data_IF_816617858169
#
_entry.id   IF_816617858169
#
_cell.length_a   1.000
_cell.length_b   1.000
_cell.length_c   1.000
_cell.angle_alpha   90.00
_cell.angle_beta   90.00
_cell.angle_gamma   90.00
#
_symmetry.space_group_name_H-M   'P 1'
#
loop_
_entity.id
_entity.type
_entity.pdbx_description
1 polymer ?
#
# COMPACT_ATOMS: atom_id res chain seq x y z
N UNK A 1 -18.77 11.95 -8.13
CA UNK A 1 -20.35 11.44 -7.71
C UNK A 1 -20.58 9.85 -8.10
N UNK A 2 -19.47 9.23 -8.84
CA UNK A 2 -19.42 7.48 -9.08
C UNK A 2 -18.38 7.16 -8.42
N UNK A 3 -17.40 7.53 -8.01
CA UNK A 3 -16.79 6.76 -6.82
C UNK A 3 -17.85 7.00 -5.16
N UNK A 4 -18.54 7.81 -4.61
CA UNK A 4 -19.62 7.66 -3.51
C UNK A 4 -20.63 6.38 -3.70
N UNK A 5 -20.81 6.51 -4.93
CA UNK A 5 -21.97 5.97 -5.51
C UNK A 5 -21.70 3.96 -5.55
N UNK A 6 -20.23 3.79 -5.72
CA UNK A 6 -19.64 2.90 -5.32
C UNK A 6 -19.19 2.03 -4.26
N UNK A 7 -19.07 3.09 -3.42
CA UNK A 7 -19.64 3.06 -1.66
C UNK A 7 -20.85 2.55 -0.86
N UNK A 8 -22.09 3.11 -1.65
CA UNK A 8 -22.91 2.73 -1.21
C UNK A 8 -23.40 1.14 -1.67
N UNK A 9 -22.42 0.44 -2.19
CA UNK A 9 -22.76 -1.05 -2.35
C UNK A 9 -22.10 -1.76 -1.20
N UNK A 10 -23.27 -2.47 -0.10
CA UNK A 10 -22.94 -3.41 0.85
C UNK A 10 -21.84 -4.29 0.73
N UNK A 11 -21.74 -4.99 -0.74
CA UNK A 11 -20.91 -6.06 -1.12
C UNK A 11 -18.93 -5.47 -1.16
N UNK A 12 -19.28 -3.96 -1.24
CA UNK A 12 -17.48 -2.94 -1.36
C UNK A 12 -17.12 -3.51 0.32
N UNK A 13 -18.58 -2.90 0.70
CA UNK A 13 -18.38 -2.87 2.53
C UNK A 13 -18.64 -4.52 2.93
N UNK A 14 -18.89 -5.70 2.64
CA UNK A 14 -18.46 -7.05 3.32
C UNK A 14 -17.20 -7.24 2.86
N UNK A 15 -16.67 -6.94 1.64
CA UNK A 15 -15.12 -7.09 1.11
C UNK A 15 -14.67 -6.49 2.26
N UNK A 16 -14.41 -5.49 2.98
CA UNK A 16 -13.32 -4.61 3.56
C UNK A 16 -13.68 -5.37 5.01
N UNK A 17 -14.70 -5.53 5.70
CA UNK A 17 -15.24 -5.97 6.57
C UNK A 17 -15.04 -7.81 6.86
N UNK A 18 -14.92 -8.45 5.50
CA UNK A 18 -14.26 -9.46 5.76
C UNK A 18 -12.74 -9.53 5.60
N UNK A 19 -12.33 -9.00 4.64
CA UNK A 19 -10.64 -8.61 5.31
C UNK A 19 -10.31 -8.81 6.95
N UNK A 20 -9.82 -9.79 7.62
CA UNK A 20 -9.93 -9.90 8.44
C UNK A 20 -8.68 -9.58 9.31
N UNK A 21 -7.14 -9.11 8.25
CA UNK A 21 -5.84 -8.51 8.34
C UNK A 21 -6.05 -7.19 8.64
N UNK A 22 -6.57 -6.77 7.67
CA UNK A 22 -7.34 -4.93 7.48
C UNK A 22 -8.03 -4.36 9.16
N UNK A 23 -8.90 -5.75 9.22
CA UNK A 23 -9.60 -5.07 11.04
C UNK A 23 -8.70 -5.49 11.78
N UNK A 24 -8.00 -6.29 12.04
CA UNK A 24 -7.20 -7.24 12.79
C UNK A 24 -5.96 -6.32 13.44
N UNK A 25 -5.53 -5.32 12.47
CA UNK A 25 -4.32 -4.16 12.46
C UNK A 25 -4.88 -3.28 12.81
N UNK A 26 -6.35 -2.16 12.73
CA UNK A 26 -6.29 -1.70 12.85
C UNK A 26 -6.75 -1.75 14.48
N UNK A 27 -7.72 -2.60 15.07
CA UNK A 27 -8.34 -2.73 16.31
C UNK A 27 -6.57 -2.99 16.80
N UNK A 28 -5.77 -3.91 16.62
CA UNK A 28 -4.64 -3.91 17.44
C UNK A 28 -4.15 -2.47 17.38
N UNK A 29 -3.83 -1.74 15.99
CA UNK A 29 -3.17 -0.74 16.59
C UNK A 29 -3.77 0.40 17.28
N UNK A 30 -5.18 0.61 17.55
CA UNK A 30 -6.24 1.37 18.54
C UNK A 30 -5.59 0.99 19.63
N UNK A 31 -6.28 -0.41 20.25
CA UNK A 31 -5.78 -0.97 21.66
C UNK A 31 -4.62 -1.08 22.04
N UNK A 32 -3.46 -1.48 21.31
CA UNK A 32 -2.10 -1.37 21.89
C UNK A 32 -1.86 0.25 22.13
N UNK A 33 -2.29 0.95 21.64
CA UNK A 33 -2.17 2.77 21.88
C UNK A 33 -3.50 3.19 22.55
N UNK A 34 -4.08 2.38 23.28
CA UNK A 34 -5.46 2.93 24.21
C UNK A 34 -5.11 3.94 25.01
N UNK A 35 -4.24 4.15 26.15
CA UNK A 35 -4.29 5.32 26.94
C UNK A 35 -3.93 6.27 26.13
N UNK A 36 -3.32 6.41 24.76
CA UNK A 36 -3.73 7.51 23.61
C UNK A 36 -4.75 8.18 23.66
N UNK A 37 -6.17 6.91 22.86
CA UNK A 37 -7.07 7.55 22.80
C UNK A 37 -8.01 8.03 24.10
N UNK A 38 -7.60 7.63 25.28
CA UNK A 38 -8.68 7.88 26.25
C UNK A 38 -8.76 9.34 26.88
N UNK A 39 -10.04 9.40 26.68
CA UNK A 39 -10.68 11.18 27.10
C UNK A 39 -10.20 11.77 25.86
N UNK A 40 -9.54 11.71 24.63
CA UNK A 40 -9.56 12.22 23.58
C UNK A 40 -10.42 12.60 22.58
N UNK A 41 -10.55 13.68 21.69
CA UNK A 41 -11.34 13.88 20.47
C UNK A 41 -10.42 12.94 19.04
N UNK A 42 -11.52 12.49 18.77
CA UNK A 42 -11.15 11.48 17.55
C UNK A 42 -11.81 12.06 16.29
N UNK A 43 -10.70 12.27 14.80
CA UNK A 43 -12.20 12.34 13.36
C UNK A 43 -11.49 10.92 13.06
N UNK A 44 -13.01 10.11 12.19
CA UNK A 44 -12.74 9.21 11.43
C UNK A 44 -12.86 9.52 10.14
N UNK A 45 -12.11 9.43 8.77
CA UNK A 45 -12.21 10.12 7.76
C UNK A 45 -12.83 9.09 6.83
N UNK A 46 -13.57 9.11 6.59
CA UNK A 46 -14.38 8.37 5.45
C UNK A 46 -15.37 6.92 6.24
N UNK A 47 -15.55 7.49 7.61
CA UNK A 47 -16.11 6.00 8.12
C UNK A 47 -16.66 5.07 7.45
N UNK A 48 -16.86 5.22 6.55
CA UNK A 48 -18.28 4.15 6.01
C UNK A 48 -18.70 3.39 7.13
N UNK A 49 -19.14 2.40 7.30
CA UNK A 49 -19.88 1.43 7.88
C UNK A 49 -19.55 1.84 9.40
N UNK A 50 -18.44 2.91 9.98
CA UNK A 50 -18.30 3.35 11.50
C UNK A 50 -17.59 2.24 12.30
N UNK A 51 -16.65 1.28 11.69
CA UNK A 51 -16.42 0.01 12.65
C UNK A 51 -15.07 0.79 13.37
N UNK A 52 -13.96 1.81 12.58
CA UNK A 52 -13.00 2.31 13.18
C UNK A 52 -13.60 3.17 14.87
N UNK A 53 -14.89 3.80 14.00
CA UNK A 53 -15.09 4.65 15.03
C UNK A 53 -15.80 4.42 16.04
N UNK A 54 -16.07 2.81 16.47
CA UNK A 54 -16.51 2.09 17.27
C UNK A 54 -15.28 1.17 17.90
N UNK A 55 -14.37 0.96 17.13
CA UNK A 55 -12.83 1.01 18.32
C UNK A 55 -12.19 1.53 18.98
N UNK A 56 -12.03 3.06 18.23
CA UNK A 56 -11.58 4.64 19.36
C UNK A 56 -12.85 5.23 19.92
N UNK A 57 -13.55 4.22 20.25
CA UNK A 57 -14.60 4.90 21.10
C UNK A 57 -14.99 3.24 21.97
N UNK A 58 -14.47 2.54 21.81
CA UNK A 58 -13.99 1.35 23.09
C UNK A 58 -12.91 1.43 23.50
N UNK A 59 -11.88 2.38 22.54
CA UNK A 59 -10.20 2.20 23.43
C UNK A 59 -10.26 3.66 24.60
N UNK A 60 -11.76 4.05 24.68
CA UNK A 60 -11.80 5.43 25.44
C UNK A 60 -12.13 6.68 25.05
N UNK A 61 -11.79 7.13 23.62
CA UNK A 61 -12.34 8.22 22.81
C UNK A 61 -13.69 9.19 23.88
N UNK A 62 -13.08 9.78 24.03
CA UNK A 62 -14.25 11.11 24.71
C UNK A 62 -15.22 11.30 23.63
N UNK A 63 -15.29 11.69 22.52
CA UNK A 63 -15.51 11.87 21.57
C UNK A 63 -15.51 11.41 19.95
N UNK A 64 -15.84 10.88 19.02
CA UNK A 64 -15.87 10.50 18.01
C UNK A 64 -16.15 11.10 16.72
N UNK A 65 -16.00 11.67 15.52
CA UNK A 65 -16.35 12.32 14.74
C UNK A 65 -16.24 11.48 13.12
N UNK A 66 -17.42 10.86 13.20
CA UNK A 66 -17.45 9.77 12.29
C UNK A 66 -17.93 10.77 10.89
N UNK A 67 -17.09 10.84 9.80
CA UNK A 67 -17.31 11.42 8.63
C UNK A 67 -17.20 10.83 7.54
N UNK A 68 -18.47 10.67 7.11
CA UNK A 68 -18.77 9.88 5.73
C UNK A 68 -19.66 10.89 4.19
N UNK A 69 -19.04 10.43 3.18
CA UNK A 69 -19.53 11.07 2.24
C UNK A 69 -20.77 10.49 1.53
N UNK A 70 -20.78 9.00 1.43
CA UNK A 70 -22.04 8.26 0.80
C UNK A 70 -22.72 7.89 1.91
N UNK A 71 -24.12 7.37 1.33
CA UNK A 71 -25.11 7.30 1.93
C UNK A 71 -25.12 6.00 2.85
N UNK A 72 -24.00 5.46 3.22
CA UNK A 72 -23.44 4.25 4.10
C UNK A 72 -23.33 5.39 5.52
N UNK A 73 -23.37 6.51 5.87
CA UNK A 73 -23.35 7.26 6.95
C UNK A 73 -24.60 6.71 7.51
N UNK A 74 -25.71 6.42 7.01
CA UNK A 74 -27.22 5.56 7.88
C UNK A 74 -26.71 4.46 8.50
N UNK A 75 -26.09 3.64 7.93
CA UNK A 75 -25.64 2.72 8.53
C UNK A 75 -24.11 2.86 9.68
N UNK A 76 -23.28 3.72 9.49
CA UNK A 76 -23.02 3.98 10.81
C UNK A 76 -23.52 4.76 12.25
N UNK A 77 -24.43 5.31 11.95
CA UNK A 77 -25.24 5.41 12.92
C UNK A 77 -26.05 4.89 13.54
N UNK A 78 -26.66 3.41 12.87
CA UNK A 78 -26.93 2.14 13.47
C UNK A 78 -26.52 0.97 14.09
N UNK A 79 -25.13 1.13 13.68
CA UNK A 79 -23.83 0.47 14.18
C UNK A 79 -23.53 1.10 15.81
N UNK A 80 -23.36 2.66 15.59
CA UNK A 80 -23.10 3.10 17.01
C UNK A 80 -24.39 2.95 17.86
N UNK A 81 -25.24 2.87 17.34
CA UNK A 81 -26.56 2.81 18.29
C UNK A 81 -26.82 1.02 18.52
N UNK A 82 -26.41 0.16 18.00
CA UNK A 82 -25.99 -1.45 18.31
C UNK A 82 -25.41 -1.37 19.21
N UNK A 83 -24.07 -0.76 19.03
CA UNK A 83 -22.95 -1.01 20.16
C UNK A 83 -23.24 -0.05 21.35
N UNK A 84 -24.48 0.60 21.98
CA UNK A 84 -24.23 1.93 23.03
C UNK A 84 -23.30 2.75 22.96
N UNK A 85 -23.04 3.57 21.52
CA UNK A 85 -22.06 4.52 21.85
C UNK A 85 -22.11 5.85 20.56
N UNK A 86 -23.85 5.92 20.54
CA UNK A 86 -24.81 6.78 20.00
C UNK A 86 -24.25 8.23 20.71
N UNK A 87 -23.83 7.65 21.73
CA UNK A 87 -23.63 9.38 22.75
C UNK A 87 -21.60 9.80 22.88
N UNK A 88 -20.93 8.84 22.15
CA UNK A 88 -19.39 8.88 22.03
C UNK A 88 -19.22 9.57 20.44
N UNK A 89 -19.87 8.27 19.56
CA UNK A 89 -19.80 8.77 18.16
C UNK A 89 -20.80 9.45 17.85
N UNK A 90 -20.52 10.42 16.86
CA UNK A 90 -21.45 11.39 15.97
C UNK A 90 -21.02 11.22 14.70
N UNK A 91 -21.55 10.55 14.45
CA UNK A 91 -21.83 10.62 12.21
C UNK A 91 -22.41 11.92 11.68
N UNK A 92 -21.21 12.81 11.05
CA UNK A 92 -21.37 13.31 10.00
C UNK A 92 -21.54 13.20 8.40
N UNK A 93 -22.51 13.36 7.78
CA UNK A 93 -22.89 12.92 6.60
C UNK A 93 -22.08 14.35 5.48
N UNK A 94 -21.11 14.14 5.29
CA UNK A 94 -20.33 15.51 4.97
C UNK A 94 -18.95 14.60 4.37
N UNK A 95 -18.38 15.35 2.71
CA UNK A 95 -16.81 15.44 2.61
C UNK A 95 -16.21 16.09 3.58
N UNK A 96 -14.99 15.49 4.04
CA UNK A 96 -14.12 16.26 5.09
C UNK A 96 -13.51 17.57 4.92
N UNK A 97 -13.68 17.62 3.27
CA UNK A 97 -13.19 19.44 3.00
C UNK A 97 -14.25 20.41 3.22
N UNK A 98 -15.12 20.09 2.92
CA UNK A 98 -16.52 20.80 3.46
C UNK A 98 -17.16 20.62 5.03
N UNK A 99 -16.29 19.79 5.72
CA UNK A 99 -16.86 19.71 7.18
C UNK A 99 -16.28 20.75 8.59
N UNK A 100 -17.29 20.68 8.64
CA UNK A 100 -17.19 21.78 9.97
C UNK A 100 -17.74 21.43 11.00
N UNK A 101 -16.38 21.50 12.02
CA UNK A 101 -16.77 20.61 13.77
C UNK A 101 -17.17 21.37 14.37
N UNK A 102 -17.82 21.12 15.79
CA UNK A 102 -18.00 22.13 16.98
C UNK A 102 -16.50 22.42 17.58
N UNK A 103 -17.17 23.67 18.47
CA UNK A 103 -15.90 24.46 19.10
C UNK A 103 -14.85 25.09 18.31
N UNK A 104 -13.17 24.51 19.11
CA UNK A 104 -12.16 24.99 18.56
C UNK A 104 -12.01 24.98 17.47
N UNK A 105 -12.91 23.35 16.89
CA UNK A 105 -12.11 22.45 15.48
C UNK A 105 -11.27 21.71 15.88
N UNK A 106 -10.69 21.37 16.55
CA UNK A 106 -9.68 20.58 16.61
C UNK A 106 -9.50 19.18 17.34
N UNK A 107 -9.01 17.93 16.68
CA UNK A 107 -8.64 16.88 16.91
C UNK A 107 -7.44 16.24 17.65
N UNK A 108 -7.66 15.43 18.41
CA UNK A 108 -6.46 14.94 19.02
C UNK A 108 -5.62 13.95 17.85
N UNK A 109 -6.66 12.70 17.45
CA UNK A 109 -6.15 11.95 16.60
C UNK A 109 -7.02 11.65 15.24
N UNK A 110 -6.30 11.23 14.27
CA UNK A 110 -7.25 10.94 12.75
C UNK A 110 -6.81 9.72 13.16
N UNK A 111 -7.75 8.86 12.80
CA UNK A 111 -8.04 7.39 12.21
C UNK A 111 -8.50 7.49 10.50
N UNK A 112 -7.84 6.87 10.02
CA UNK A 112 -8.70 6.74 8.46
C UNK A 112 -8.14 5.55 7.49
N UNK A 113 -8.93 4.68 7.24
CA UNK A 113 -8.32 3.70 5.87
C UNK A 113 -8.64 4.24 4.57
N UNK A 114 -8.14 5.01 4.11
CA UNK A 114 -7.74 5.80 2.88
C UNK A 114 -6.72 4.88 1.53
N UNK A 115 -6.10 3.59 1.74
CA UNK A 115 -5.57 3.33 1.13
C UNK A 115 -6.42 2.65 -0.29
N UNK A 116 -6.10 2.88 -1.69
CA UNK A 116 -6.33 2.61 -2.82
C UNK A 116 -5.10 0.81 -2.88
N UNK A 117 -5.93 0.39 -4.14
CA UNK A 117 -5.08 -0.44 -4.96
C UNK A 117 -3.58 0.51 -4.91
N UNK A 118 -3.03 -0.13 -5.04
CA UNK A 118 -0.75 0.45 -5.16
C UNK A 118 -1.28 1.70 -3.91
N UNK A 119 -1.73 1.56 -2.82
CA UNK A 119 -1.72 2.57 -2.18
C UNK A 119 -2.28 3.64 -2.61
N UNK A 120 -2.54 4.38 -3.52
CA UNK A 120 -2.77 5.39 -4.02
C UNK A 120 -3.88 5.75 -4.91
N UNK A 121 -4.08 4.42 -5.34
CA UNK A 121 -5.30 4.69 -6.15
C UNK A 121 -6.83 5.06 -5.35
N UNK A 122 -7.77 5.86 -6.09
CA UNK A 122 -8.80 6.39 -5.48
C UNK A 122 -8.75 7.51 -4.71
N UNK A 123 -7.08 8.24 -4.33
CA UNK A 123 -7.62 9.22 -4.34
C UNK A 123 -7.97 9.86 -2.84
N UNK A 124 -7.71 8.91 -1.66
CA UNK A 124 -8.43 9.71 -0.33
C UNK A 124 -7.43 10.00 0.53
N UNK A 125 -5.99 9.49 0.46
CA UNK A 125 -5.27 10.48 0.78
C UNK A 125 -4.98 11.95 1.13
N UNK A 126 -5.43 12.50 -0.19
CA UNK A 126 -6.12 13.51 -0.16
C UNK A 126 -7.34 14.63 1.23
N UNK A 127 -8.07 13.67 1.31
CA UNK A 127 -8.64 14.11 1.99
C UNK A 127 -7.97 13.98 3.62
N UNK A 128 -7.01 12.73 3.52
CA UNK A 128 -6.28 12.54 5.02
C UNK A 128 -5.65 13.74 5.16
N UNK A 129 -4.25 13.93 4.14
CA UNK A 129 -4.24 15.58 4.12
C UNK A 129 -4.47 16.99 4.79
N UNK A 130 -5.39 17.12 3.90
CA UNK A 130 -6.70 18.50 4.38
C UNK A 130 -7.08 18.25 5.90
N UNK A 131 -7.25 16.75 6.55
CA UNK A 131 -8.19 16.76 7.63
C UNK A 131 -7.08 16.94 8.78
N UNK A 132 -5.60 16.46 8.59
CA UNK A 132 -4.54 16.76 9.19
C UNK A 132 -4.38 18.22 9.61
N UNK A 133 -4.21 18.67 8.12
CA UNK A 133 -3.82 20.34 7.87
C UNK A 133 -4.80 21.44 9.03
N UNK A 134 -6.21 21.10 8.52
CA UNK A 134 -7.20 21.46 9.38
C UNK A 134 -7.66 21.35 10.49
N UNK A 135 -7.60 20.16 10.84
CA UNK A 135 -8.33 19.97 12.11
C UNK A 135 -7.40 18.66 13.07
N UNK A 136 -6.25 18.69 12.88
CA UNK A 136 -5.42 17.78 13.67
C UNK A 136 -4.51 18.92 14.94
N UNK A 137 -4.61 18.67 16.19
CA UNK A 137 -3.94 19.48 16.95
C UNK A 137 -2.18 19.59 16.85
N UNK A 138 -1.39 20.00 17.02
CA UNK A 138 -0.01 20.27 17.05
C UNK A 138 0.43 18.92 17.59
N UNK A 139 0.93 18.03 17.56
CA UNK A 139 1.39 16.71 18.17
C UNK A 139 0.31 16.08 18.31
N UNK A 140 -0.65 15.83 17.45
CA UNK A 140 -1.66 14.49 17.26
C UNK A 140 -1.04 13.76 16.54
N UNK A 141 -1.82 12.56 16.65
CA UNK A 141 -1.54 11.31 16.18
C UNK A 141 -2.26 10.64 15.03
N UNK A 142 -2.03 10.22 13.73
CA UNK A 142 -2.40 10.17 12.81
C UNK A 142 -2.15 8.17 12.39
N UNK A 143 -3.48 7.50 12.13
CA UNK A 143 -3.41 5.91 11.78
C UNK A 143 -3.75 5.72 11.12
N UNK A 144 -2.97 5.33 9.98
CA UNK A 144 -1.35 5.02 10.02
C UNK A 144 -1.08 6.38 10.07
N UNK A 145 0.69 5.88 10.87
CA UNK A 145 1.39 7.12 10.75
C UNK A 145 2.35 7.54 9.08
N UNK A 146 2.54 5.89 8.81
CA UNK A 146 3.84 5.93 7.58
C UNK A 146 2.91 4.44 6.63
N UNK A 147 3.40 4.77 5.71
CA UNK A 147 3.17 4.20 4.58
C UNK A 147 3.88 3.78 3.55
N UNK A 148 4.55 2.40 3.04
CA UNK A 148 5.35 2.54 1.87
C UNK A 148 4.61 1.45 0.81
N UNK A 149 5.26 2.10 -0.33
CA UNK A 149 4.84 1.18 -1.56
C UNK A 149 5.93 0.48 -2.15
N UNK A 150 6.03 -0.88 -2.39
CA UNK A 150 7.11 -1.83 -3.03
C UNK A 150 6.90 -1.93 -3.98
N UNK A 151 7.99 -2.47 -4.84
CA UNK A 151 8.05 -2.89 -6.05
C UNK A 151 8.93 -4.14 -6.25
N UNK A 152 8.68 -5.24 -6.78
CA UNK A 152 9.60 -6.29 -7.30
C UNK A 152 9.31 -7.30 -8.49
N UNK A 153 10.50 -7.28 -9.08
CA UNK A 153 9.91 -8.46 -10.28
C UNK A 153 9.06 -9.60 -10.01
N UNK A 154 7.87 -10.28 -10.64
CA UNK A 154 7.28 -11.24 -10.46
C UNK A 154 7.36 -12.31 -11.79
N UNK A 155 7.26 -13.51 -11.08
CA UNK A 155 6.10 -14.37 -12.29
C UNK A 155 4.72 -14.39 -11.85
N UNK A 156 4.30 -14.71 -12.74
CA UNK A 156 2.60 -14.65 -13.53
C UNK A 156 2.05 -15.99 -13.78
N UNK A 157 2.49 -17.61 -13.22
CA UNK A 157 1.85 -18.61 -13.70
C UNK A 157 0.64 -18.92 -14.32
N UNK A 158 -0.69 -18.31 -13.70
CA UNK A 158 -1.45 -18.25 -14.41
C UNK A 158 -1.75 -17.58 -15.49
N UNK A 159 -1.25 -16.72 -16.16
CA UNK A 159 -1.02 -16.16 -17.47
C UNK A 159 -0.39 -17.00 -18.54
N UNK A 160 0.29 -17.78 -18.49
CA UNK A 160 1.74 -18.57 -19.03
C UNK A 160 1.33 -20.27 -18.61
N UNK A 161 2.13 -20.70 -17.58
CA UNK A 161 1.77 -22.17 -17.55
C UNK A 161 0.55 -22.79 -17.23
N UNK A 162 -0.46 -22.16 -17.03
CA UNK A 162 -1.88 -23.08 -16.75
C UNK A 162 -1.99 -22.96 -18.81
N UNK A 163 -1.69 -22.56 -19.44
CA UNK A 163 -1.92 -22.57 -20.66
C UNK A 163 -1.15 -23.36 -21.83
N UNK A 164 -0.06 -23.97 -20.91
CA UNK A 164 0.65 -25.08 -21.75
C UNK A 164 -0.10 -26.28 -22.21
N UNK A 165 -1.16 -26.81 -21.05
CA UNK A 165 -1.91 -27.73 -20.78
C UNK A 165 -2.99 -27.67 -20.40
N UNK A 166 -4.28 -27.67 -21.04
CA UNK A 166 -5.60 -27.44 -20.70
C UNK A 166 -6.04 -28.77 -20.89
N UNK A 167 -6.08 -29.77 -20.11
CA UNK A 167 -6.85 -31.03 -20.78
C UNK A 167 -6.39 -31.67 -21.64
N UNK A 168 -5.25 -31.74 -21.92
CA UNK A 168 -4.52 -32.23 -23.17
C UNK A 168 -4.45 -31.42 -24.21
N UNK A 169 -4.60 -30.05 -24.48
CA UNK A 169 -4.88 -29.07 -25.53
C UNK A 169 -4.11 -27.93 -25.04
N UNK A 170 -2.79 -27.92 -26.13
CA UNK A 170 -2.16 -26.41 -25.87
C UNK A 170 -3.18 -25.41 -26.09
N UNK A 171 -2.97 -24.31 -25.15
CA UNK A 171 -3.95 -23.32 -25.53
C UNK A 171 -2.43 -21.77 -25.26
N UNK A 172 -1.09 -22.05 -26.25
CA UNK A 172 -0.35 -21.05 -26.07
C UNK A 172 -0.70 -19.35 -26.82
N UNK A 173 -1.37 -20.05 -27.65
CA UNK A 173 -2.13 -19.20 -28.77
C UNK A 173 -3.32 -18.33 -28.03
N UNK A 174 -4.11 -18.90 -26.79
CA UNK A 174 -4.73 -17.95 -25.95
C UNK A 174 -3.90 -16.88 -25.27
N UNK A 175 -3.30 -17.98 -24.31
CA UNK A 175 -2.24 -16.51 -23.68
C UNK A 175 -1.39 -15.59 -24.18
N UNK A 176 -1.03 -15.63 -25.19
CA UNK A 176 -0.43 -14.41 -26.36
C UNK A 176 -1.19 -13.46 -26.15
N UNK A 177 -2.47 -14.18 -26.41
CA UNK A 177 -3.35 -12.92 -26.99
C UNK A 177 -4.03 -12.03 -25.53
N UNK A 178 -4.26 -13.30 -24.77
CA UNK A 178 -4.56 -12.43 -23.35
C UNK A 178 -3.56 -11.97 -22.84
N UNK A 179 -2.18 -12.11 -22.53
CA UNK A 179 -1.07 -11.42 -21.97
C UNK A 179 -1.08 -9.88 -22.77
N UNK A 180 -1.36 -9.81 -24.36
CA UNK A 180 -1.19 -8.52 -25.01
C UNK A 180 -2.31 -7.78 -24.88
N UNK A 181 -3.51 -8.36 -24.20
CA UNK A 181 -5.00 -7.55 -24.02
C UNK A 181 -4.38 -7.17 -21.93
N UNK A 182 -3.92 -8.04 -21.54
CA UNK A 182 -3.81 -7.78 -20.04
C UNK A 182 -2.91 -6.68 -19.44
N UNK A 183 -1.45 -6.86 -20.62
CA UNK A 183 -0.20 -5.45 -20.36
C UNK A 183 -0.56 -4.28 -20.86
N UNK A 184 -2.01 -3.88 -20.96
CA UNK A 184 -2.48 -2.69 -21.63
C UNK A 184 -2.79 -1.90 -19.96
N UNK A 185 -3.11 -2.27 -19.36
CA UNK A 185 -3.49 -1.99 -17.65
C UNK A 185 -2.68 -2.41 -16.23
N UNK A 186 -2.74 -1.90 -15.41
CA UNK A 186 -2.31 -2.62 -14.45
C UNK A 186 -3.72 -3.95 -13.71
N UNK A 187 -3.37 -5.03 -13.39
CA UNK A 187 -4.30 -5.94 -13.07
C UNK A 187 -4.10 -6.20 -11.20
N UNK A 188 -4.95 -6.37 -10.57
CA UNK A 188 -5.56 -6.56 -9.32
C UNK A 188 -5.13 -8.29 -9.43
N UNK A 189 -4.40 -9.03 -8.40
CA UNK A 189 -4.56 -9.77 -8.52
C UNK A 189 -3.49 -9.96 -7.25
N UNK A 190 -3.71 -11.55 -7.05
CA UNK A 190 -3.16 -12.48 -5.50
C UNK A 190 -1.75 -13.10 -6.40
N UNK A 191 -0.56 -12.86 -5.87
CA UNK A 191 1.02 -13.04 -6.66
C UNK A 191 1.09 -13.94 -4.90
N UNK A 192 1.44 -14.94 -5.34
CA UNK A 192 2.22 -15.87 -4.31
C UNK A 192 3.46 -15.64 -3.87
N UNK A 193 4.26 -15.69 -2.71
CA UNK A 193 5.73 -15.60 -2.33
C UNK A 193 6.69 -15.90 -3.35
N UNK A 194 6.30 -17.22 -3.45
CA UNK A 194 7.07 -18.01 -3.81
C UNK A 194 7.25 -17.43 -5.75
N UNK A 195 6.04 -16.55 -6.33
CA UNK A 195 6.35 -16.31 -7.61
C UNK A 195 6.85 -14.60 -7.77
N UNK A 196 7.53 -14.40 -6.56
CA UNK A 196 8.58 -12.86 -6.32
C UNK A 196 9.82 -13.13 -6.70
N UNK A 197 10.07 -12.49 -7.38
CA UNK A 197 11.91 -12.81 -8.11
C UNK A 197 13.02 -12.56 -7.59
N UNK A 198 12.78 -10.99 -6.79
CA UNK A 198 13.65 -10.47 -5.89
C UNK A 198 12.99 -9.91 -4.48
N UNK A 199 14.12 -9.61 -3.09
CA UNK A 199 13.69 -8.61 -2.22
C UNK A 199 13.31 -7.32 -2.86
N UNK A 200 11.75 -6.92 -2.02
CA UNK A 200 11.65 -5.45 -2.86
C UNK A 200 12.29 -4.61 -2.71
N UNK A 201 11.51 -3.73 -3.19
CA UNK A 201 12.52 -2.55 -3.89
C UNK A 201 11.31 -0.94 -3.48
N UNK A 202 11.84 -0.43 -2.85
CA UNK A 202 11.11 0.41 -2.11
C UNK A 202 10.84 1.90 -3.03
N UNK A 203 9.52 2.02 -3.67
CA UNK A 203 8.88 2.91 -4.48
C UNK A 203 8.78 4.19 -4.24
N UNK A 204 8.06 4.14 -2.41
CA UNK A 204 7.49 5.68 -2.17
C UNK A 204 7.43 5.11 -0.55
N UNK A 205 7.77 5.88 0.16
CA UNK A 205 7.53 6.36 1.55
C UNK A 205 6.93 7.62 2.00
N UNK A 206 6.24 7.47 2.63
CA UNK A 206 5.27 8.60 3.44
C UNK A 206 5.09 8.91 4.55
N UNK A 207 5.60 9.75 4.98
CA UNK A 207 5.04 10.43 6.34
C UNK A 207 3.84 11.11 6.43
N UNK A 208 2.67 10.34 6.96
CA UNK A 208 1.15 11.31 6.95
C UNK A 208 1.24 12.54 7.95
N UNK A 209 2.45 12.60 8.50
CA UNK A 209 2.71 13.43 9.39
C UNK A 209 3.30 14.96 8.23
N UNK A 210 4.04 14.72 7.52
CA UNK A 210 4.29 15.71 6.68
C UNK A 210 4.07 16.12 5.63
N UNK A 211 3.75 15.20 4.71
CA UNK A 211 3.61 14.51 3.43
C UNK A 211 2.69 15.97 2.60
N UNK A 212 3.04 16.62 1.70
CA UNK A 212 1.64 17.13 0.56
C UNK A 212 1.44 16.44 -0.55
N UNK A 213 0.49 17.00 -0.90
CA UNK A 213 -0.36 16.18 -1.99
C UNK A 213 0.84 16.45 -3.36
N UNK A 214 0.89 17.30 -3.12
CA UNK A 214 2.19 17.55 -4.80
C UNK A 214 3.20 16.19 -4.27
N UNK A 215 3.93 15.79 -3.26
CA UNK A 215 4.64 14.82 -3.12
C UNK A 215 4.13 13.66 -3.17
N UNK A 216 3.16 13.44 -3.98
CA UNK A 216 2.27 12.00 -4.37
C UNK A 216 2.11 11.68 -5.75
N UNK A 217 2.95 12.84 -6.80
CA UNK A 217 3.23 12.47 -7.98
C UNK A 217 5.05 11.79 -8.13
N UNK A 218 4.69 10.54 -8.14
CA UNK A 218 6.13 10.10 -8.53
C UNK A 218 6.50 10.06 -9.60
N UNK A 219 8.27 10.60 -9.44
CA UNK A 219 8.79 11.29 -10.97
C UNK A 219 9.14 9.88 -11.29
N UNK A 220 10.24 9.72 -12.16
CA UNK A 220 11.30 8.58 -12.78
C UNK A 220 12.00 8.05 -12.05
N UNK A 221 11.46 6.52 -11.10
CA UNK A 221 12.60 6.40 -10.09
C UNK A 221 12.88 5.07 -10.71
N UNK A 222 13.46 4.67 -10.42
CA UNK A 222 15.29 3.52 -11.59
C UNK A 222 15.59 2.58 -10.16
N UNK A 223 15.47 1.10 -10.04
CA UNK A 223 15.55 0.20 -9.64
C UNK A 223 16.53 -0.83 -10.79
N UNK A 224 17.44 -1.09 -9.46
CA UNK A 224 18.20 -2.90 -9.84
C UNK A 224 17.67 -3.77 -9.19
N UNK A 225 16.98 -4.98 -9.58
CA UNK A 225 16.59 -5.74 -8.48
C UNK A 225 17.12 -6.85 -8.65
N UNK A 226 17.76 -7.80 -8.05
CA UNK A 226 18.62 -8.61 -8.31
C UNK A 226 18.17 -10.10 -7.88
N UNK A 227 17.91 -10.66 -9.10
CA UNK A 227 17.16 -11.91 -9.41
C UNK A 227 17.95 -13.09 -7.75
N UNK A 228 16.55 -13.35 -6.77
CA UNK A 228 17.51 -14.31 -5.68
C UNK A 228 16.99 -15.74 -5.94
N UNK A 229 16.11 -15.88 -6.75
CA UNK A 229 15.85 -17.74 -7.24
C UNK A 229 15.10 -17.57 -8.89
N UNK A 230 15.43 -18.84 -9.16
CA UNK A 230 15.32 -18.87 -11.18
C UNK A 230 13.73 -18.53 -11.14
N UNK A 231 13.45 -18.24 -12.11
CA UNK A 231 11.82 -17.72 -12.53
C UNK A 231 11.38 -17.38 -14.03
N UNK A 232 10.19 -16.99 -14.25
CA UNK A 232 9.85 -16.01 -15.75
C UNK A 232 9.39 -15.09 -15.41
N UNK A 233 10.54 -13.83 -15.60
CA UNK A 233 10.23 -12.40 -15.41
C UNK A 233 9.26 -11.92 -15.99
N UNK A 234 7.79 -11.98 -16.12
CA UNK A 234 6.79 -11.62 -16.16
C UNK A 234 5.34 -10.67 -15.91
N UNK A 235 6.41 -9.81 -14.83
CA UNK A 235 5.62 -8.45 -14.58
C UNK A 235 6.46 -8.03 -13.47
N UNK A 236 5.96 -6.70 -12.71
CA UNK A 236 6.33 -6.19 -11.88
C UNK A 236 5.14 -6.15 -10.85
N UNK A 237 4.95 -6.30 -9.61
CA UNK A 237 4.36 -6.82 -8.56
C UNK A 237 4.51 -5.29 -7.82
N UNK A 238 3.24 -4.89 -7.58
CA UNK A 238 3.26 -3.50 -6.46
C UNK A 238 2.34 -3.97 -5.35
N UNK A 239 3.03 -3.92 -3.84
CA UNK A 239 2.23 -4.09 -2.84
C UNK A 239 2.56 -2.46 -1.80
N UNK A 240 2.13 -2.43 -0.63
CA UNK A 240 2.23 -1.43 0.41
C UNK A 240 2.29 -2.28 1.65
N UNK A 241 2.80 -1.77 2.98
CA UNK A 241 2.58 -1.68 3.89
C UNK A 241 2.52 -0.19 5.16
N UNK A 242 1.86 -0.40 5.68
CA UNK A 242 1.13 0.54 6.73
C UNK A 242 1.76 0.36 8.22
N UNK A 243 2.52 1.51 8.65
CA UNK A 243 2.70 1.23 10.11
C UNK A 243 1.98 2.38 10.69
N UNK A 244 1.86 1.84 12.07
CA UNK A 244 0.75 2.63 12.88
C UNK A 244 1.88 2.57 14.26
N UNK A 245 0.96 4.11 14.97
CA UNK A 245 1.75 4.88 15.61
C UNK A 245 2.19 3.62 17.01
N UNK A 246 3.57 3.68 17.83
CA UNK A 246 3.66 2.92 18.48
C UNK A 246 4.15 4.34 19.69
N UNK A 247 3.80 4.15 21.31
CA UNK A 247 4.07 4.78 22.16
C UNK A 247 5.01 4.02 23.29
N UNK A 248 4.62 2.46 23.80
CA UNK A 248 5.28 1.96 24.79
C UNK A 248 4.98 0.12 24.26
N UNK A 249 4.91 -0.53 22.48
CA UNK A 249 4.35 -1.68 21.92
C UNK A 249 5.28 -1.15 20.74
N UNK A 250 5.76 -2.77 20.24
CA UNK A 250 6.03 -2.96 19.20
C UNK A 250 4.74 -2.50 17.98
N UNK A 251 5.34 -1.71 16.59
CA UNK A 251 4.39 -1.02 15.62
C UNK A 251 3.64 -2.41 14.97
N UNK A 252 2.43 -1.95 15.34
CA UNK A 252 1.69 -2.58 14.38
C UNK A 252 1.83 -2.66 12.89
N UNK A 253 1.68 -3.44 11.92
CA UNK A 253 1.98 -3.34 10.44
C UNK A 253 0.83 -3.52 9.76
N UNK A 254 -0.13 -2.93 8.83
CA UNK A 254 -0.88 -3.51 7.95
C UNK A 254 0.18 -3.69 6.74
N UNK A 255 -0.26 -4.96 6.16
CA UNK A 255 1.12 -5.36 4.68
C UNK A 255 0.33 -5.72 3.86
N UNK A 256 0.30 -5.93 2.51
CA UNK A 256 -0.49 -6.57 1.83
C UNK A 256 0.94 -7.23 0.74
N UNK A 257 1.72 -7.29 1.53
CA UNK A 257 2.70 -8.72 0.99
C UNK A 257 2.09 -9.73 0.76
N UNK A 258 3.06 -10.48 -0.58
CA UNK A 258 2.92 -11.57 -1.05
C UNK A 258 2.35 -12.79 -0.11
N UNK A 259 3.84 -12.44 0.94
CA UNK A 259 4.16 -13.49 2.02
C UNK A 259 3.03 -13.94 3.09
N UNK A 260 2.47 -12.24 3.20
CA UNK A 260 1.74 -11.77 4.54
C UNK A 260 0.35 -12.19 4.21
N UNK A 261 -0.06 -13.15 3.83
CA UNK A 261 -1.29 -13.79 3.37
C UNK A 261 -2.20 -12.30 2.81
N UNK A 262 -3.84 -13.22 2.14
CA UNK A 262 -4.08 -11.99 1.20
C UNK A 262 -5.40 -11.02 1.96
N UNK A 263 -4.87 -10.00 1.37
CA UNK A 263 -6.60 -8.83 1.95
C UNK A 263 -7.02 -8.59 0.90
N UNK A 264 -8.05 -7.88 0.82
CA UNK A 264 -8.82 -7.13 -0.27
C UNK A 264 -7.88 -6.34 -1.43
N UNK A 265 -7.49 -5.55 -0.79
CA UNK A 265 -6.31 -5.12 -1.88
C UNK A 265 -5.78 -5.87 -2.86
N UNK A 266 -4.99 -7.14 -2.19
CA UNK A 266 -4.23 -8.09 -3.14
C UNK A 266 -3.09 -7.15 -3.66
N UNK A 267 -2.56 -7.62 -4.91
CA UNK A 267 -1.42 -6.58 -5.37
C UNK A 267 -1.70 -6.30 -6.57
N UNK A 268 -1.10 -5.28 -6.93
CA UNK A 268 -1.32 -4.66 -7.96
C UNK A 268 0.12 -4.91 -9.01
N UNK A 269 0.03 -6.06 -10.01
CA UNK A 269 0.53 -6.29 -11.18
C UNK A 269 0.72 -5.50 -12.54
N UNK A 270 2.12 -5.59 -13.01
CA UNK A 270 1.98 -4.51 -14.40
C UNK A 270 2.59 -5.46 -15.17
N UNK A 271 1.63 -6.11 -16.16
CA UNK A 271 2.15 -7.47 -16.78
C UNK A 271 3.04 -7.01 -18.25
N UNK A 272 4.39 -7.88 -17.90
CA UNK A 272 5.24 -7.53 -19.41
C UNK A 272 4.60 -8.37 -20.45
N UNK A 273 4.67 -7.67 -21.75
CA UNK A 273 4.14 -8.42 -23.25
C UNK A 273 5.07 -9.80 -23.60
N UNK A 274 5.76 -10.13 -22.47
CA UNK A 274 7.05 -10.58 -22.97
C UNK A 274 7.19 -11.48 -21.56
N UNK A 275 7.97 -12.43 -22.05
CA UNK A 275 8.37 -13.98 -20.88
C UNK A 275 9.58 -13.94 -20.94
N UNK A 276 10.31 -13.47 -19.61
CA UNK A 276 11.59 -13.32 -19.60
C UNK A 276 12.25 -14.66 -18.56
N UNK A 277 12.98 -15.82 -19.28
CA UNK A 277 13.65 -16.49 -17.80
C UNK A 277 14.66 -15.90 -17.66
N UNK A 278 14.79 -16.18 -16.16
CA UNK A 278 15.79 -15.55 -15.37
C UNK A 278 16.50 -16.70 -14.28
N UNK A 279 17.97 -16.03 -13.68
CA UNK A 279 18.39 -16.84 -13.21
C UNK A 279 18.72 -16.49 -12.00
N UNK A 280 18.78 -16.86 -10.57
CA UNK A 280 19.75 -16.24 -9.26
C UNK A 280 20.97 -15.57 -9.87
N UNK A 281 21.22 -13.92 -9.42
CA UNK A 281 21.65 -13.17 -9.24
C UNK A 281 21.40 -12.46 -10.77
N UNK A 282 20.26 -12.25 -11.37
CA UNK A 282 20.19 -11.56 -13.08
C UNK A 282 19.33 -9.93 -12.18
N UNK A 283 20.64 -9.24 -12.53
CA UNK A 283 19.96 -8.01 -13.14
C UNK A 283 19.12 -7.76 -13.59
N UNK A 284 17.80 -7.32 -12.69
CA UNK A 284 16.48 -6.67 -13.51
C UNK A 284 16.62 -5.00 -13.08
N UNK A 285 17.17 -3.78 -14.26
CA UNK A 285 16.87 -3.12 -13.90
C UNK A 285 15.18 -2.51 -14.56
N UNK A 286 14.64 -1.32 -13.84
CA UNK A 286 13.39 -0.63 -14.60
C UNK A 286 13.42 0.66 -13.52
N UNK A 287 12.56 1.54 -14.82
CA UNK A 287 12.29 2.70 -14.15
C UNK A 287 10.81 2.80 -14.20
N UNK A 288 10.22 3.03 -13.07
CA UNK A 288 8.76 3.52 -12.48
C UNK A 288 8.95 4.84 -12.43
N UNK A 289 7.48 5.01 -12.99
CA UNK A 289 6.63 6.92 -12.91
C UNK A 289 5.46 6.74 -12.66
N UNK A 290 4.66 6.79 -11.16
CA UNK A 290 2.75 6.74 -11.02
C UNK A 290 2.73 8.64 -11.23
N UNK A 291 2.12 8.81 -12.19
CA UNK A 291 1.67 10.30 -11.96
C UNK A 291 0.34 10.24 -12.25
N UNK A 292 -0.35 11.14 -11.76
CA UNK A 292 -1.85 11.50 -11.18
C UNK A 292 -2.10 11.96 -12.43
N UNK A 293 -3.62 11.83 -12.99
CA UNK A 293 -4.15 12.77 -13.80
C UNK A 293 -4.52 13.87 -13.82
N UNK A 294 -4.27 15.10 -14.26
CA UNK A 294 -5.03 16.44 -14.31
C UNK A 294 -6.37 16.64 -14.34
N UNK A 295 -6.94 15.66 -15.15
CA UNK A 295 -8.63 15.96 -14.97
C UNK A 295 -9.08 14.93 -13.78
N UNK A 296 -8.77 13.89 -13.75
CA UNK A 296 -9.31 12.81 -12.70
C UNK A 296 -8.30 12.60 -11.84
N UNK A 297 -8.16 13.50 -10.26
CA UNK A 297 -7.08 13.08 -9.58
C UNK A 297 -7.03 11.68 -8.68
N UNK A 298 -8.54 11.42 -8.85
CA UNK A 298 -8.29 9.82 -8.44
C UNK A 298 -7.87 8.63 -9.36
N UNK A 299 -7.55 8.95 -10.74
CA UNK A 299 -6.82 8.47 -11.38
C UNK A 299 -5.39 8.45 -11.67
N UNK A 300 -4.74 7.84 -11.67
CA UNK A 300 -2.64 7.41 -12.35
C UNK A 300 -2.68 6.50 -13.46
N UNK A 301 -1.62 7.03 -14.38
CA UNK A 301 -0.98 6.91 -15.06
C UNK A 301 0.10 5.79 -14.59
N UNK A 302 0.65 4.83 -14.60
CA UNK A 302 1.49 3.77 -14.19
C UNK A 302 2.33 3.66 -15.35
N UNK A 303 3.91 4.47 -15.46
CA UNK A 303 4.71 4.32 -16.97
C UNK A 303 6.07 3.04 -16.45
N UNK A 304 6.24 2.23 -16.97
CA UNK A 304 6.64 1.28 -16.70
C UNK A 304 8.49 0.74 -18.03
N UNK A 305 9.39 1.27 -18.03
CA UNK A 305 10.41 1.29 -18.76
C UNK A 305 11.56 -0.13 -18.33
N UNK A 306 11.64 -0.67 -19.03
CA UNK A 306 12.52 -1.70 -18.68
C UNK A 306 13.82 -0.91 -19.09
N UNK A 307 15.07 -1.14 -18.45
CA UNK A 307 16.40 -0.39 -18.89
C UNK A 307 17.05 -1.99 -19.31
N UNK A 308 18.80 -1.13 -19.56
CA UNK A 308 19.66 -1.97 -20.14
C UNK A 308 20.51 -1.81 -18.56
N UNK A 309 20.81 -2.84 -18.44
CA UNK A 309 21.98 -3.51 -17.31
C UNK A 309 23.03 -2.32 -16.85
N UNK A 310 23.59 -1.99 -18.50
CA UNK A 310 24.71 -1.21 -18.38
C UNK A 310 24.13 0.36 -18.03
N UNK A 311 23.30 0.72 -18.42
CA UNK A 311 22.11 2.16 -18.10
C UNK A 311 21.79 2.25 -17.10
N UNK A 312 22.37 1.39 -15.71
CA UNK A 312 22.08 2.12 -14.55
C UNK A 312 22.90 1.36 -13.76
N UNK A 313 23.44 2.60 -12.83
CA UNK A 313 24.58 2.29 -11.51
C UNK A 313 24.51 0.67 -10.90
N UNK A 314 24.96 0.13 -10.27
CA UNK A 314 24.65 -0.89 -9.65
C UNK A 314 25.31 -0.09 -8.32
N UNK A 315 24.77 -0.99 -6.99
CA UNK A 315 24.82 -1.00 -6.02
C UNK A 315 26.38 -1.26 -5.39
N UNK A 316 27.23 -0.54 -4.51
CA UNK A 316 28.95 -0.55 -3.91
C UNK A 316 28.31 -2.91 -3.53
N UNK A 317 27.63 -2.81 -2.90
CA UNK A 317 27.28 -4.23 -2.78
C UNK A 317 26.41 -5.14 -3.37
N UNK A 318 26.05 -4.92 -5.03
CA UNK A 318 24.98 -5.69 -5.26
C UNK A 318 25.88 -7.30 -5.87
N UNK A 319 25.10 -8.05 -5.74
CA UNK A 319 24.89 -9.54 -5.64
C UNK A 319 24.95 -10.04 -6.84
N UNK A 320 24.56 -9.19 -7.96
CA UNK A 320 24.18 -9.98 -9.00
C UNK A 320 25.48 -10.66 -9.83
N UNK A 321 25.64 -11.55 -10.78
CA UNK A 321 26.89 -12.00 -11.35
C UNK A 321 27.46 -11.12 -12.76
N UNK A 322 27.40 -9.57 -12.60
CA UNK A 322 27.94 -8.98 -13.83
C UNK A 322 29.46 -9.25 -13.18
N UNK A 323 30.17 -8.82 -13.80
CA UNK A 323 31.89 -8.82 -13.73
C UNK A 323 32.27 -7.59 -12.82
N UNK A 324 31.68 -6.96 -13.09
CA UNK A 324 32.15 -5.60 -12.75
C UNK A 324 31.27 -5.52 -10.85
N UNK A 325 30.74 -5.75 -10.45
CA UNK A 325 29.93 -6.51 -9.00
C UNK A 325 31.29 -7.50 -8.88
N UNK A 326 30.72 -8.76 -9.13
CA UNK A 326 32.14 -9.46 -8.82
C UNK A 326 33.40 -9.20 -8.33
N UNK A 327 33.74 -8.48 -9.33
CA UNK A 327 35.52 -7.74 -9.23
C UNK A 327 35.24 -6.72 -7.49
N UNK A 328 34.09 -5.91 -7.46
CA UNK A 328 33.98 -4.67 -7.01
C UNK A 328 33.96 -5.65 -5.17
N UNK A 329 32.40 -6.59 -4.86
CA UNK A 329 32.74 -7.55 -4.26
C UNK A 329 33.69 -7.88 -3.26
N UNK A 330 34.69 -8.85 -4.23
CA UNK A 330 36.42 -9.22 -4.36
C UNK A 330 37.40 -8.45 -3.63
N UNK A 331 36.66 -7.21 -4.05
CA UNK A 331 37.75 -6.21 -3.47
C UNK A 331 37.51 -5.38 -2.56
N UNK A 332 36.41 -5.15 -2.00
CA UNK A 332 35.69 -4.50 -0.70
C UNK A 332 35.71 -5.44 0.30
N UNK A 333 35.93 -7.20 0.10
CA UNK A 333 36.09 -7.84 0.90
C UNK A 333 38.07 -8.12 1.25
N UNK A 334 38.41 -8.04 0.17
CA UNK A 334 39.89 -8.12 0.32
C UNK A 334 40.41 -6.29 1.57
N UNK A 335 39.58 -5.86 1.14
CA UNK A 335 39.91 -4.48 1.84
C UNK A 335 39.58 -4.35 3.49
N UNK A 336 38.22 -5.58 3.65
CA UNK A 336 37.86 -5.39 4.95
C UNK A 336 38.71 -6.31 5.80
N UNK A 337 38.95 -7.19 5.30
CA UNK A 337 40.92 -9.03 5.83
C UNK A 337 41.63 -7.96 5.75
N UNK A 338 42.12 -6.90 5.26
CA UNK A 338 43.12 -5.74 5.55
C UNK A 338 42.91 -4.67 6.04
N UNK A 339 41.97 -4.57 6.56
CA UNK A 339 41.73 -3.36 7.68
C UNK A 339 41.94 -4.42 9.10
N UNK A 340 41.27 -5.58 9.40
CA UNK A 340 41.21 -6.15 10.21
C UNK A 340 42.83 -6.69 10.66
N UNK A 341 43.38 -6.79 9.68
CA UNK A 341 44.95 -7.19 9.98
C UNK A 341 45.79 -5.94 10.06
N UNK A 342 45.63 -5.21 10.23
CA UNK A 342 46.62 -3.78 11.00
C UNK A 342 46.14 -2.90 11.58
N UNK A 343 44.83 -3.37 12.07
CA UNK A 343 44.61 -3.06 14.04
C UNK A 343 44.90 -4.34 15.14
N UNK A 344 45.55 -4.72 14.63
CA UNK A 344 46.40 -5.78 15.59
C UNK A 344 47.89 -5.87 16.21
#
# INVERSE_FOLDING_TARGET
MEYFLSYEDLEVHKCMLQDTKRNEAYHKAIFDNKEAFKGKIVLDVGAGTGILSVFCAQAGAAKVYAVEASETYKLAIEVAQENNLQDVIQVIHSPVETLTLPEDGKVDIIVSEWMGHFLLHEGMLDSVIFARDKFLRPGGLIFPENATLFSAPCSIPSLNDYWKDVCGVSMTRFSDKLKAQTCQSPKIMTVKSDDVLSDPEVLLWIDLREITVEELNLSKIRHLAVVDKPGNYQGICLWFACAFPATDTEPVYLSTDPDEGETHWKQTVIVLPADIPVEEGTPIPYEISIKRSEEDHRKYTIEVQMLDDEAIEHPEYCTCFKTRCILARAVLEKYEQNSFSNEN
#
